data_IF_597162558742
#
_entry.id   IF_597162558742
#
_cell.length_a   1.000
_cell.length_b   1.000
_cell.length_c   1.000
_cell.angle_alpha   90.00
_cell.angle_beta   90.00
_cell.angle_gamma   90.00
#
_symmetry.space_group_name_H-M   'P 1'
#
loop_
_entity.id
_entity.type
_entity.pdbx_description
1 polymer ?
#
# COMPACT_ATOMS: atom_id res chain seq x y z
N UNK A 1 -26.72 -23.40 10.37
CA UNK A 1 -26.21 -23.01 9.48
C UNK A 1 -27.01 -22.65 8.27
N UNK A 2 -26.47 -22.00 7.42
CA UNK A 2 -27.78 -20.74 6.41
C UNK A 2 -27.92 -22.12 5.29
N UNK A 3 -27.40 -22.75 4.96
CA UNK A 3 -27.69 -23.91 4.19
C UNK A 3 -28.01 -23.33 2.14
N UNK A 4 -26.97 -22.64 2.51
CA UNK A 4 -26.79 -21.57 1.01
C UNK A 4 -27.35 -20.38 0.97
N UNK A 5 -27.96 -20.09 1.97
CA UNK A 5 -29.26 -18.66 1.79
C UNK A 5 -28.26 -17.39 1.77
N UNK A 6 -27.38 -17.27 2.78
CA UNK A 6 -26.96 -16.39 2.82
C UNK A 6 -27.26 -15.25 4.43
N UNK A 7 -28.12 -16.10 4.65
CA UNK A 7 -29.09 -16.13 6.09
C UNK A 7 -29.15 -16.67 7.05
N UNK A 8 -29.23 -16.32 8.45
CA UNK A 8 -29.14 -17.35 9.49
C UNK A 8 -30.58 -17.00 10.18
N UNK A 9 -31.33 -18.05 11.26
CA UNK A 9 -32.24 -17.26 12.24
C UNK A 9 -31.78 -17.34 13.50
N UNK A 10 -31.70 -16.41 14.09
CA UNK A 10 -31.06 -16.21 15.44
C UNK A 10 -32.50 -15.70 16.43
N UNK A 11 -32.45 -16.43 17.67
CA UNK A 11 -33.39 -15.97 18.37
C UNK A 11 -33.04 -14.25 19.07
N UNK A 12 -34.46 -13.89 18.60
CA UNK A 12 -34.47 -11.95 19.33
C UNK A 12 -34.17 -12.02 20.76
N UNK A 13 -33.20 -10.93 21.13
CA UNK A 13 -32.60 -10.39 22.28
C UNK A 13 -34.28 -10.70 23.03
N UNK A 14 -35.49 -10.06 22.67
CA UNK A 14 -36.65 -9.58 23.29
C UNK A 14 -37.59 -10.93 23.38
N UNK A 15 -37.00 -12.34 23.27
CA UNK A 15 -37.71 -13.37 23.26
C UNK A 15 -38.66 -13.69 22.14
N UNK A 16 -39.44 -13.12 21.82
CA UNK A 16 -40.21 -12.67 20.48
C UNK A 16 -40.02 -13.70 18.97
N UNK A 17 -39.54 -14.96 19.44
CA UNK A 17 -39.59 -15.21 18.10
C UNK A 17 -38.00 -15.22 17.18
N UNK A 18 -37.80 -15.82 15.95
CA UNK A 18 -36.68 -15.65 15.52
C UNK A 18 -36.44 -14.37 14.48
N UNK A 19 -35.22 -14.03 14.23
CA UNK A 19 -34.91 -12.81 13.17
C UNK A 19 -33.88 -13.21 12.64
N UNK A 20 -33.74 -13.26 11.06
CA UNK A 20 -33.07 -13.27 10.00
C UNK A 20 -32.08 -12.64 10.17
N UNK A 21 -30.68 -12.96 10.64
CA UNK A 21 -29.43 -12.14 10.08
C UNK A 21 -28.28 -12.70 9.29
N UNK A 22 -27.51 -12.17 8.31
CA UNK A 22 -26.67 -12.17 7.40
C UNK A 22 -25.54 -13.44 8.55
N UNK A 23 -25.69 -14.41 7.29
CA UNK A 23 -24.84 -15.60 7.61
C UNK A 23 -22.87 -15.08 7.44
N UNK A 24 -22.54 -15.56 8.30
CA UNK A 24 -20.71 -15.48 8.39
C UNK A 24 -20.50 -16.19 7.08
N UNK A 25 -20.71 -16.82 6.28
CA UNK A 25 -20.54 -17.23 5.10
C UNK A 25 -20.73 -16.56 3.78
N UNK A 26 -21.77 -15.52 3.84
CA UNK A 26 -22.33 -14.41 2.94
C UNK A 26 -21.05 -13.95 2.95
N UNK A 27 -20.50 -13.43 4.56
CA UNK A 27 -19.75 -12.50 4.65
C UNK A 27 -18.29 -12.78 3.80
N UNK A 28 -17.78 -14.25 4.39
CA UNK A 28 -16.61 -14.68 3.66
C UNK A 28 -16.62 -14.97 2.13
N UNK A 29 -17.82 -15.57 1.94
CA UNK A 29 -17.68 -15.63 -0.04
C UNK A 29 -18.10 -13.77 -0.55
N UNK A 30 -18.05 -13.10 0.17
CA UNK A 30 -17.99 -11.33 -0.32
C UNK A 30 -16.62 -10.63 -0.16
N UNK A 31 -15.96 -10.85 0.79
CA UNK A 31 -14.91 -10.88 1.14
C UNK A 31 -13.75 -11.65 0.42
N UNK A 32 -14.17 -12.81 -0.13
CA UNK A 32 -13.32 -14.23 -0.97
C UNK A 32 -13.25 -13.08 -2.26
N UNK A 33 -14.13 -12.52 -2.55
CA UNK A 33 -14.73 -12.16 -4.44
C UNK A 33 -13.94 -10.55 -4.16
N UNK A 34 -14.53 -9.59 -3.15
CA UNK A 34 -13.33 -8.64 -3.31
C UNK A 34 -11.97 -8.98 -3.43
N UNK A 35 -11.43 -9.68 -2.32
CA UNK A 35 -10.18 -10.12 -2.33
C UNK A 35 -9.60 -10.45 -3.63
N UNK A 36 -10.08 -11.73 -4.53
CA UNK A 36 -9.61 -11.64 -5.42
C UNK A 36 -9.61 -10.53 -6.41
N UNK A 37 -11.00 -9.76 -6.64
CA UNK A 37 -10.66 -8.32 -7.37
C UNK A 37 -9.38 -7.22 -7.04
N UNK A 38 -9.19 -7.76 -5.70
CA UNK A 38 -7.94 -6.44 -5.29
C UNK A 38 -7.03 -6.72 -6.10
N UNK A 39 -6.33 -7.12 -6.49
CA UNK A 39 -5.20 -6.98 -7.53
C UNK A 39 -3.80 -7.26 -6.78
N UNK A 40 -4.16 -8.01 -5.90
CA UNK A 40 -2.94 -8.45 -5.08
C UNK A 40 -1.85 -9.28 -5.37
N UNK A 41 -0.77 -9.02 -5.80
CA UNK A 41 0.20 -10.31 -6.24
C UNK A 41 0.49 -11.30 -5.41
N UNK A 42 0.53 -12.51 -6.25
CA UNK A 42 0.41 -13.67 -5.94
C UNK A 42 1.67 -13.93 -4.52
N UNK A 43 2.63 -12.98 -5.36
CA UNK A 43 4.11 -12.67 -3.73
C UNK A 43 3.33 -12.35 -3.12
N UNK A 44 2.89 -11.37 -2.52
CA UNK A 44 1.92 -11.28 -1.54
C UNK A 44 0.77 -11.77 -0.57
N UNK A 45 0.23 -12.96 -1.38
CA UNK A 45 -0.87 -13.40 -0.22
C UNK A 45 -0.44 -14.19 1.35
N UNK A 46 1.03 -14.38 1.49
CA UNK A 46 0.83 -14.14 2.69
C UNK A 46 1.34 -13.29 3.43
N UNK A 47 1.11 -11.86 2.82
CA UNK A 47 1.60 -10.74 3.72
C UNK A 47 0.01 -10.39 4.60
N UNK A 48 0.29 -11.00 5.76
CA UNK A 48 -0.48 -10.28 7.35
C UNK A 48 0.30 -9.58 8.26
N UNK A 49 -0.59 -9.37 9.30
CA UNK A 49 0.11 -8.56 10.42
C UNK A 49 0.66 -9.59 11.27
N UNK A 50 0.57 -10.92 11.03
CA UNK A 50 1.00 -12.34 12.26
C UNK A 50 2.36 -12.50 11.26
N UNK A 51 2.26 -12.53 10.18
CA UNK A 51 3.62 -12.91 9.30
C UNK A 51 4.35 -11.61 9.50
N UNK A 52 4.63 -10.56 9.87
CA UNK A 52 5.26 -9.44 9.83
C UNK A 52 5.87 -9.62 11.07
N UNK A 53 7.66 -9.93 10.79
CA UNK A 53 8.31 -10.24 11.85
C UNK A 53 9.02 -9.01 12.09
N UNK A 54 9.46 -8.60 13.45
CA UNK A 54 9.73 -7.80 13.97
C UNK A 54 10.88 -7.51 14.64
N UNK A 55 11.85 -9.15 14.85
CA UNK A 55 12.69 -9.26 15.58
C UNK A 55 13.92 -9.59 14.72
N UNK A 56 14.06 -10.30 13.48
CA UNK A 56 15.15 -10.91 12.78
C UNK A 56 15.53 -9.98 11.98
N UNK A 57 16.94 -9.81 12.29
CA UNK A 57 18.44 -9.45 11.95
C UNK A 57 18.50 -7.58 12.21
N UNK A 58 17.50 -7.43 12.99
CA UNK A 58 17.58 -6.37 13.48
C UNK A 58 18.11 -5.81 14.61
N UNK A 59 19.20 -4.41 15.04
CA UNK A 59 19.14 -3.85 16.10
C UNK A 59 18.13 -2.79 16.97
N UNK A 60 18.41 -3.38 17.93
CA UNK A 60 16.94 -2.94 18.81
C UNK A 60 16.23 -1.85 18.68
N UNK A 61 17.01 -0.51 18.10
CA UNK A 61 16.14 0.45 17.47
C UNK A 61 15.15 -0.15 16.54
N UNK A 62 15.49 -0.77 15.43
CA UNK A 62 15.19 -0.86 14.29
C UNK A 62 14.01 -1.73 14.68
N UNK A 63 14.04 -2.64 15.36
CA UNK A 63 13.16 -3.99 16.37
C UNK A 63 12.26 -3.04 16.67
N UNK A 64 12.43 -1.61 17.43
CA UNK A 64 11.72 -0.77 17.34
C UNK A 64 10.84 -0.50 16.94
N UNK A 65 11.54 0.42 15.51
CA UNK A 65 10.73 1.34 14.27
C UNK A 65 9.57 -0.30 13.69
N UNK A 66 9.91 -1.43 13.62
CA UNK A 66 9.42 -2.07 13.20
C UNK A 66 8.19 -2.79 14.13
N UNK A 67 8.21 -2.60 15.08
CA UNK A 67 7.03 -2.53 16.17
C UNK A 67 6.35 -1.32 15.94
N UNK A 68 6.75 -0.30 16.07
CA UNK A 68 6.16 0.90 15.66
C UNK A 68 5.23 1.10 14.48
N UNK A 69 5.93 0.46 13.34
CA UNK A 69 4.89 0.54 12.18
C UNK A 69 3.97 -0.43 11.81
N UNK A 70 4.04 -1.91 12.54
CA UNK A 70 3.46 -2.40 12.44
C UNK A 70 2.09 -2.15 13.62
N UNK A 71 2.40 -1.59 15.08
CA UNK A 71 1.39 -0.54 15.84
C UNK A 71 0.34 0.10 14.82
N UNK A 72 1.12 0.88 14.09
CA UNK A 72 0.65 1.93 13.51
C UNK A 72 -0.31 1.68 12.64
N UNK A 73 -0.38 0.53 11.63
CA UNK A 73 -0.97 0.23 10.51
C UNK A 73 -2.27 -0.82 11.13
N UNK A 74 -1.76 -1.63 12.23
CA UNK A 74 -3.24 -2.13 13.07
C UNK A 74 -4.02 -1.11 13.54
N UNK A 75 -3.42 -0.32 14.10
CA UNK A 75 -4.17 0.57 15.08
C UNK A 75 -4.82 1.95 13.69
N UNK A 76 -4.84 2.10 12.49
CA UNK A 76 -5.41 2.44 11.30
C UNK A 76 -6.46 1.77 10.92
N UNK A 77 -6.26 0.13 10.90
CA UNK A 77 -7.40 -0.50 10.42
C UNK A 77 -8.23 -0.18 11.76
N UNK A 78 -7.99 -1.06 12.78
CA UNK A 78 -8.92 -1.06 13.95
C UNK A 78 -9.51 0.66 14.17
N UNK A 79 -9.03 1.36 13.80
CA UNK A 79 -9.94 2.67 13.67
C UNK A 79 -10.77 3.29 12.68
N UNK A 80 -10.60 2.33 11.77
CA UNK A 80 -11.31 2.22 10.06
C UNK A 80 -12.59 1.90 10.54
N UNK A 81 -13.85 2.53 9.96
CA UNK A 81 -13.97 4.03 9.05
C UNK A 81 -13.82 5.31 9.83
N UNK A 82 -13.83 5.42 11.53
CA UNK A 82 -13.70 6.06 12.07
C UNK A 82 -12.41 7.47 12.45
N UNK A 83 -11.46 6.83 11.75
CA UNK A 83 -10.01 7.86 11.36
C UNK A 83 -9.66 8.03 10.03
N UNK A 84 -11.20 7.64 9.53
CA UNK A 84 -10.97 7.60 7.93
C UNK A 84 -10.44 8.77 7.35
N UNK A 85 -10.15 10.10 7.93
CA UNK A 85 -9.50 11.17 7.01
C UNK A 85 -7.89 11.02 6.74
N UNK A 86 -7.57 10.31 7.36
CA UNK A 86 -6.21 9.94 6.66
C UNK A 86 -5.68 8.68 6.31
N UNK A 87 -4.85 8.07 5.22
CA UNK A 87 -4.34 7.03 5.09
C UNK A 87 -2.89 6.83 5.71
N UNK A 88 -2.26 5.71 5.08
CA UNK A 88 -0.72 5.38 5.54
C UNK A 88 -0.05 6.05 4.18
N UNK A 89 1.51 6.66 4.64
CA UNK A 89 2.59 7.13 4.10
C UNK A 89 3.70 6.55 4.12
N UNK A 90 4.04 4.98 3.60
CA UNK A 90 5.09 4.07 4.56
C UNK A 90 6.29 4.34 3.89
N UNK A 91 7.31 4.82 4.32
CA UNK A 91 8.78 5.29 3.86
C UNK A 91 9.53 4.88 4.52
N UNK A 92 10.82 4.40 3.68
CA UNK A 92 12.10 3.69 4.04
C UNK A 92 12.58 2.88 2.93
N UNK A 93 13.60 2.29 3.03
CA UNK A 93 14.77 1.78 2.11
C UNK A 93 14.55 0.78 1.99
N UNK A 94 14.73 -0.19 0.64
CA UNK A 94 13.75 -1.18 0.16
C UNK A 94 14.63 -2.38 1.30
N UNK A 95 13.23 -3.28 0.85
CA UNK A 95 13.18 -4.29 1.75
C UNK A 95 12.69 -4.74 2.84
N UNK A 96 12.30 -3.68 3.41
CA UNK A 96 12.07 -3.02 5.30
C UNK A 96 10.86 -3.36 5.27
N UNK A 97 10.13 -3.88 4.67
CA UNK A 97 8.37 -4.32 5.32
C UNK A 97 7.61 -3.39 4.54
N UNK A 98 7.91 -2.34 3.91
CA UNK A 98 6.70 -1.41 3.76
C UNK A 98 5.32 -2.24 3.09
N UNK A 99 5.11 -2.45 1.34
CA UNK A 99 4.34 -3.20 1.33
C UNK A 99 3.67 -4.52 2.07
N UNK A 100 4.32 -5.28 2.28
CA UNK A 100 4.03 -6.42 3.44
C UNK A 100 2.73 -5.28 4.65
N UNK A 101 3.22 -4.56 5.11
CA UNK A 101 2.26 -3.92 6.04
C UNK A 101 0.93 -3.03 5.03
N UNK A 102 1.25 -2.56 4.09
CA UNK A 102 0.48 -1.98 3.42
C UNK A 102 -0.70 -3.12 3.21
N UNK A 103 -0.21 -4.02 2.39
CA UNK A 103 -1.30 -5.39 1.83
C UNK A 103 -1.52 -6.00 3.19
N UNK A 104 -0.76 -6.23 4.44
CA UNK A 104 -1.77 -6.94 5.18
C UNK A 104 -2.96 -5.51 6.27
N UNK A 105 -2.64 -4.27 5.91
CA UNK A 105 -3.63 -3.44 6.19
C UNK A 105 -5.22 -3.59 5.00
N UNK A 106 -4.89 -3.80 4.26
CA UNK A 106 -5.57 -3.70 2.97
C UNK A 106 -6.23 -4.78 2.83
N UNK A 107 -6.28 -6.32 3.26
CA UNK A 107 -6.66 -7.34 3.43
C UNK A 107 -7.27 -7.02 4.52
N UNK A 108 -6.59 -6.86 5.84
CA UNK A 108 -7.38 -6.93 7.00
C UNK A 108 -9.21 -6.01 6.90
N UNK A 109 -8.93 -5.10 5.85
CA UNK A 109 -9.78 -3.96 5.76
C UNK A 109 -10.94 -4.78 5.16
N UNK A 110 -10.45 -5.10 4.01
CA UNK A 110 -11.34 -6.65 2.92
C UNK A 110 -12.08 -7.45 3.65
N UNK A 111 -11.32 -8.25 4.99
CA UNK A 111 -12.03 -9.15 5.80
C UNK A 111 -13.26 -8.33 6.67
N UNK A 112 -12.55 -7.11 6.62
CA UNK A 112 -13.90 -6.31 7.42
C UNK A 112 -15.32 -5.79 6.93
N UNK A 113 -15.12 -6.31 5.04
CA UNK A 113 -16.33 -5.85 4.39
C UNK A 113 -15.51 -4.39 3.17
N UNK A 114 -14.69 -3.97 3.64
CA UNK A 114 -14.57 -2.50 2.83
C UNK A 114 -13.88 -3.31 1.25
N UNK A 115 -14.36 -2.06 0.31
CA UNK A 115 -13.60 -2.20 -0.85
C UNK A 115 -12.32 -1.82 -0.99
N UNK A 116 -10.96 -2.49 -1.40
CA UNK A 116 -9.78 -2.17 -1.70
C UNK A 116 -9.68 -2.44 -3.40
N UNK A 117 -8.38 -1.78 -3.21
CA UNK A 117 -7.83 -2.59 -4.61
C UNK A 117 -5.99 -2.37 -4.27
N UNK A 118 -5.31 -3.07 -4.68
CA UNK A 118 -3.41 -2.89 -5.06
C UNK A 118 -3.37 -2.46 -6.45
N UNK A 119 -2.24 -1.86 -6.05
CA UNK A 119 -1.98 -1.56 -7.61
C UNK A 119 -0.44 -1.11 -7.10
N UNK A 120 0.16 -1.95 -8.11
CA UNK A 120 1.63 -1.19 -8.39
C UNK A 120 1.98 0.41 -9.31
N UNK A 121 3.16 1.13 -8.42
CA UNK A 121 2.89 2.35 -9.44
C UNK A 121 3.42 2.02 -10.88
N UNK A 122 4.32 1.18 -10.69
CA UNK A 122 5.08 1.08 -12.08
C UNK A 122 4.44 0.43 -13.45
N UNK A 123 3.91 -0.52 -12.83
CA UNK A 123 2.76 -1.44 -13.73
C UNK A 123 1.68 -0.59 -14.14
N UNK A 124 0.95 0.44 -13.32
CA UNK A 124 0.07 1.40 -13.66
C UNK A 124 0.44 1.64 -15.08
N UNK A 125 1.86 2.68 -14.69
CA UNK A 125 2.13 3.35 -16.11
C UNK A 125 2.50 2.39 -17.17
N UNK A 126 2.63 1.31 -17.27
CA UNK A 126 2.63 0.51 -18.24
C UNK A 126 1.38 0.29 -18.63
N UNK A 127 0.24 -0.38 -17.74
CA UNK A 127 -0.78 -0.42 -18.35
C UNK A 127 -1.27 0.71 -18.99
N UNK A 128 -1.64 2.27 -18.88
CA UNK A 128 -1.56 3.12 -19.42
C UNK A 128 -0.98 3.61 -21.14
N UNK A 129 0.57 3.53 -20.52
CA UNK A 129 1.37 2.97 -21.66
C UNK A 129 0.63 2.54 -23.48
N UNK A 130 0.31 1.24 -22.33
CA UNK A 130 -0.08 0.17 -23.63
C UNK A 130 -1.45 0.73 -24.51
N UNK A 131 -2.34 0.96 -23.39
CA UNK A 131 -3.95 1.47 -23.69
C UNK A 131 -3.88 2.45 -24.91
N UNK A 132 -1.95 3.33 -25.10
CA UNK A 132 -2.44 4.26 -26.44
C UNK A 132 -2.04 3.54 -28.07
N UNK A 133 -2.10 2.58 -27.52
CA UNK A 133 -1.89 1.37 -29.06
C UNK A 133 -3.05 1.29 -29.58
N UNK A 134 -3.29 1.83 -30.83
CA UNK A 134 -5.03 1.30 -31.37
C UNK A 134 -5.02 -0.20 -31.50
N UNK A 135 -4.64 -1.07 -31.79
CA UNK A 135 -4.71 -2.31 -31.05
C UNK A 135 -5.40 -2.80 -29.36
N UNK A 136 -4.94 -1.91 -29.02
CA UNK A 136 -5.76 -2.29 -27.15
C UNK A 136 -7.22 -2.39 -27.08
N UNK A 137 -7.58 -3.12 -26.31
CA UNK A 137 -9.16 -2.94 -26.26
C UNK A 137 -9.49 -2.29 -24.79
N UNK A 138 -8.08 -1.39 -24.02
CA UNK A 138 -8.05 -0.81 -22.77
C UNK A 138 -8.00 0.66 -22.81
N UNK A 139 -8.45 1.54 -22.34
CA UNK A 139 -8.52 2.85 -22.41
C UNK A 139 -7.88 3.66 -21.66
N UNK A 140 -7.17 4.89 -20.90
CA UNK A 140 -6.73 5.15 -20.43
C UNK A 140 -7.93 5.49 -18.82
N UNK A 141 -9.04 6.21 -19.57
CA UNK A 141 -10.02 5.77 -18.28
C UNK A 141 -10.68 4.95 -17.61
N UNK A 142 -10.51 3.82 -18.46
CA UNK A 142 -11.02 2.87 -18.07
C UNK A 142 -9.90 1.46 -16.98
N UNK A 143 -8.88 2.15 -17.57
CA UNK A 143 -7.65 1.99 -15.87
C UNK A 143 -7.96 2.49 -14.83
N UNK A 144 -7.80 3.74 -15.06
CA UNK A 144 -7.81 4.85 -13.82
C UNK A 144 -8.70 4.95 -13.23
N UNK A 145 -10.20 4.79 -13.76
CA UNK A 145 -11.49 4.87 -12.79
C UNK A 145 -11.34 4.21 -11.73
N UNK A 146 -11.00 2.55 -11.87
CA UNK A 146 -11.28 1.83 -10.47
C UNK A 146 -10.03 2.40 -9.39
N UNK A 147 -8.95 3.03 -10.19
CA UNK A 147 -7.85 3.12 -8.88
C UNK A 147 -8.57 4.45 -8.38
N UNK A 148 -9.59 5.67 -9.13
CA UNK A 148 -9.53 6.59 -8.52
C UNK A 148 -11.08 6.62 -7.71
N UNK A 149 -12.12 5.80 -7.79
CA UNK A 149 -13.02 5.57 -7.20
C UNK A 149 -13.08 4.45 -6.13
N UNK A 150 -12.09 3.63 -6.22
CA UNK A 150 -11.83 2.30 -5.08
C UNK A 150 -12.13 3.01 -3.63
N UNK A 151 -12.92 2.51 -3.03
CA UNK A 151 -13.04 3.17 -1.17
C UNK A 151 -11.16 3.04 -1.17
N UNK A 152 -10.42 1.97 -1.13
CA UNK A 152 -9.32 1.40 -0.36
C UNK A 152 -8.24 1.54 -1.26
N UNK A 153 -7.26 2.45 -1.37
CA UNK A 153 -6.56 2.23 -2.71
C UNK A 153 -5.00 2.24 -2.09
N UNK A 154 -4.36 0.73 -2.29
CA UNK A 154 -2.69 0.76 -1.74
C UNK A 154 -1.93 1.19 -3.00
N UNK A 155 -1.73 2.10 -3.21
CA UNK A 155 -0.57 2.57 -4.21
C UNK A 155 1.13 2.38 -3.69
N UNK A 156 1.73 0.81 -4.54
CA UNK A 156 3.38 0.80 -3.85
C UNK A 156 4.01 0.94 -4.85
N UNK A 157 4.96 1.52 -4.16
CA UNK A 157 6.26 1.94 -4.86
C UNK A 157 6.09 3.42 -5.51
N UNK A 158 5.70 4.46 -4.97
CA UNK A 158 5.50 5.33 -5.64
C UNK A 158 6.67 6.21 -5.87
N UNK A 159 6.55 6.86 -7.03
CA UNK A 159 8.00 7.51 -7.31
C UNK A 159 9.62 6.89 -7.98
N UNK A 160 8.73 5.74 -8.39
CA UNK A 160 9.74 4.41 -8.66
C UNK A 160 10.27 4.93 -9.87
N UNK A 161 9.25 4.96 -11.07
CA UNK A 161 9.59 5.65 -11.84
C UNK A 161 9.95 6.93 -12.05
N UNK A 162 11.31 7.32 -13.24
CA UNK A 162 11.73 8.65 -12.88
C UNK A 162 10.40 9.40 -13.36
N UNK A 163 10.48 10.92 -12.67
CA UNK A 163 9.53 11.94 -13.00
C UNK A 163 9.95 12.67 -14.73
N UNK A 164 8.29 12.52 -15.55
CA UNK A 164 8.37 13.09 -16.40
C UNK A 164 6.89 13.80 -16.39
N UNK A 165 6.98 14.45 -17.18
CA UNK A 165 5.37 15.67 -16.82
C UNK A 165 4.79 14.90 -17.20
N UNK A 166 4.37 13.42 -18.12
CA UNK A 166 3.31 12.55 -18.25
C UNK A 166 3.25 11.79 -16.77
N UNK A 167 4.30 11.26 -16.48
CA UNK A 167 3.69 11.01 -15.35
C UNK A 167 3.80 11.40 -14.45
N UNK A 168 3.75 13.24 -14.03
CA UNK A 168 3.61 13.67 -12.89
C UNK A 168 2.01 13.98 -13.24
N UNK A 169 1.37 14.17 -14.25
CA UNK A 169 0.05 13.96 -14.72
C UNK A 169 -0.54 13.07 -14.27
N UNK A 170 -0.43 12.10 -15.18
CA UNK A 170 -1.40 10.78 -14.39
C UNK A 170 -1.09 10.17 -13.00
N UNK A 171 0.07 10.76 -11.95
CA UNK A 171 -0.32 10.40 -10.71
C UNK A 171 -0.93 11.61 -9.99
N UNK A 172 -0.90 12.87 -10.49
CA UNK A 172 -1.52 13.71 -10.33
C UNK A 172 -3.27 13.76 -10.22
N UNK A 173 -4.06 13.18 -11.50
CA UNK A 173 -4.60 12.60 -11.85
C UNK A 173 -5.45 11.77 -10.55
N UNK A 174 -4.87 10.68 -10.55
CA UNK A 174 -5.44 9.63 -9.49
C UNK A 174 -5.50 10.02 -7.79
N UNK A 175 -4.02 10.87 -7.70
CA UNK A 175 -4.17 11.52 -6.24
C UNK A 175 -5.01 12.68 -5.53
N UNK A 176 -4.80 13.73 -6.66
CA UNK A 176 -6.37 14.56 -6.75
C UNK A 176 -7.33 14.35 -6.46
N UNK A 177 -7.85 13.37 -7.50
CA UNK A 177 -9.32 12.91 -7.49
C UNK A 177 -9.26 12.26 -5.62
N UNK A 178 -8.58 11.31 -5.47
CA UNK A 178 -8.83 10.67 -3.70
C UNK A 178 -8.72 12.11 -3.10
N UNK A 179 -7.70 13.08 -3.01
CA UNK A 179 -7.56 13.81 -2.84
C UNK A 179 -9.21 14.76 -2.02
N UNK A 180 -9.57 14.98 -3.01
CA UNK A 180 -10.86 15.77 -3.78
C UNK A 180 -12.01 15.31 -2.75
N UNK A 181 -12.00 14.08 -3.53
CA UNK A 181 -13.27 13.17 -2.48
C UNK A 181 -12.82 12.55 -0.98
N UNK A 182 -11.62 12.65 -0.36
CA UNK A 182 -11.59 12.53 0.94
C UNK A 182 -10.98 10.97 1.14
N UNK A 183 -10.44 9.97 -0.16
CA UNK A 183 -10.58 8.53 -0.30
C UNK A 183 -9.35 8.31 0.28
N UNK A 184 -9.21 6.93 0.65
CA UNK A 184 -8.34 6.51 2.21
C UNK A 184 -7.33 5.88 0.87
N UNK A 185 -5.89 6.34 0.73
CA UNK A 185 -5.17 5.52 0.21
C UNK A 185 -3.92 5.26 1.19
N UNK A 186 -3.41 4.06 0.57
CA UNK A 186 -1.88 3.47 1.44
C UNK A 186 -0.92 3.47 0.28
N UNK A 187 0.03 4.31 0.70
CA UNK A 187 1.03 4.37 -0.30
C UNK A 187 2.43 3.71 0.36
N UNK A 188 3.20 3.32 -0.20
CA UNK A 188 4.24 2.98 0.11
C UNK A 188 5.74 3.46 -0.72
N UNK A 189 6.72 4.18 -0.24
CA UNK A 189 7.89 4.65 -1.12
C UNK A 189 9.02 4.73 -0.54
N UNK A 190 10.21 4.69 -1.83
CA UNK A 190 11.49 4.39 -1.04
C UNK A 190 12.07 5.75 -0.66
N UNK A 191 11.10 6.72 -1.23
CA UNK A 191 11.67 8.42 -0.79
C UNK A 191 10.98 9.10 -0.01
N UNK A 192 12.09 9.35 0.72
CA UNK A 192 11.80 10.40 2.21
C UNK A 192 11.31 11.63 1.93
N UNK A 193 11.16 12.43 2.66
CA UNK A 193 10.70 13.69 2.64
C UNK A 193 11.88 14.62 2.43
N UNK A 194 12.76 14.84 3.32
CA UNK A 194 14.11 15.36 2.79
C UNK A 194 15.35 14.24 2.93
N UNK A 195 16.01 14.88 1.85
CA UNK A 195 17.75 14.17 1.77
C UNK A 195 18.32 13.80 2.34
N UNK A 196 18.30 12.82 2.88
CA UNK A 196 19.35 11.67 4.07
C UNK A 196 20.77 12.29 3.51
N UNK A 197 21.50 12.71 4.69
CA UNK A 197 23.12 13.03 4.15
C UNK A 197 22.88 14.35 3.15
N UNK A 198 24.51 14.90 3.48
CA UNK A 198 24.64 15.68 2.49
C UNK A 198 24.97 15.71 1.20
N UNK A 199 24.86 16.33 0.13
CA UNK A 199 25.08 16.16 -1.51
C UNK A 199 26.58 15.44 -1.43
N UNK A 200 26.81 14.10 -2.07
CA UNK A 200 28.27 13.86 -2.37
C UNK A 200 28.51 14.29 -3.47
N UNK A 201 30.14 14.35 -3.68
CA UNK A 201 30.89 14.76 -4.93
C UNK A 201 31.22 13.50 -5.55
N UNK A 202 30.11 12.82 -6.50
CA UNK A 202 30.54 11.96 -8.03
C UNK A 202 31.00 12.37 -8.98
N UNK A 203 32.13 11.54 -9.39
CA UNK A 203 32.70 11.93 -10.71
C UNK A 203 31.29 11.40 -12.09
N UNK A 204 31.08 12.62 -12.73
CA UNK A 204 30.40 12.33 -13.76
C UNK A 204 31.18 11.46 -15.29
N UNK A 205 30.44 10.93 -16.52
CA UNK A 205 31.51 10.06 -16.81
C UNK A 205 32.28 11.28 -18.17
N UNK A 206 32.18 12.51 -17.94
CA UNK A 206 32.89 13.45 -18.18
C UNK A 206 34.42 13.70 -17.51
N UNK A 207 34.48 13.21 -16.30
CA UNK A 207 35.29 13.56 -15.46
C UNK A 207 34.81 14.72 -14.26
N UNK A 208 34.20 15.42 -14.46
CA UNK A 208 33.24 16.44 -13.90
C UNK A 208 32.86 16.31 -12.52
N UNK A 209 33.21 16.49 -11.28
CA UNK A 209 32.50 16.02 -9.86
C UNK A 209 31.19 17.13 -10.15
N UNK A 210 30.15 16.48 -10.25
CA UNK A 210 28.69 16.52 -9.98
C UNK A 210 28.55 16.50 -8.59
N UNK A 211 27.86 17.21 -8.11
CA UNK A 211 27.00 16.91 -6.26
C UNK A 211 25.35 16.34 -6.89
N UNK A 212 25.50 14.99 -6.37
CA UNK A 212 24.67 14.38 -6.53
C UNK A 212 23.86 14.50 -4.88
N UNK A 213 22.65 14.50 -4.53
CA UNK A 213 21.88 14.06 -3.21
C UNK A 213 20.66 12.78 -3.38
N UNK A 214 20.41 12.41 -2.67
CA UNK A 214 19.29 11.60 -2.89
C UNK A 214 18.06 12.30 -2.82
N UNK A 215 16.98 11.72 -4.12
CA UNK A 215 15.92 11.87 -4.59
C UNK A 215 14.99 12.02 -3.40
N UNK A 216 14.29 13.48 -3.06
CA UNK A 216 13.19 12.89 -1.92
C UNK A 216 11.81 12.73 -2.68
N UNK A 217 10.40 12.82 -2.19
CA UNK A 217 9.64 12.30 -2.56
C UNK A 217 8.64 13.61 -3.60
N UNK A 218 9.28 14.58 -2.99
CA UNK A 218 9.17 16.03 -4.02
C UNK A 218 9.59 15.86 -4.90
N UNK A 219 10.84 15.65 -5.31
CA UNK A 219 11.59 15.43 -6.54
C UNK A 219 10.97 14.31 -7.42
N UNK A 220 10.13 13.20 -6.91
CA UNK A 220 9.59 12.21 -7.49
C UNK A 220 8.19 12.23 -7.84
N UNK A 221 6.93 13.34 -6.90
CA UNK A 221 6.08 13.54 -7.53
C UNK A 221 5.92 14.91 -7.53
N UNK A 222 6.44 15.56 -7.57
CA UNK A 222 6.30 17.64 -7.02
C UNK A 222 6.03 17.54 -6.08
N UNK A 223 6.19 19.31 -5.68
CA UNK A 223 6.37 19.71 -4.34
C UNK A 223 4.50 19.77 -3.85
N UNK A 224 3.99 20.59 -4.88
CA UNK A 224 2.24 20.04 -4.40
C UNK A 224 1.86 18.96 -4.22
N UNK A 225 1.86 17.72 -4.96
CA UNK A 225 1.72 16.72 -4.74
C UNK A 225 2.15 15.92 -3.15
N UNK A 226 3.47 16.29 -2.89
CA UNK A 226 3.93 15.68 -1.82
C UNK A 226 3.18 17.00 -0.50
N UNK A 227 2.42 18.15 -0.34
CA UNK A 227 2.13 18.77 0.42
C UNK A 227 0.71 18.24 0.58
N UNK A 228 -0.04 17.49 -0.07
CA UNK A 228 -1.13 16.71 -0.47
C UNK A 228 -0.99 15.26 0.36
N UNK A 229 0.25 14.84 0.28
CA UNK A 229 0.32 13.15 0.58
C UNK A 229 0.53 13.41 2.06
N UNK A 230 0.73 14.17 2.97
CA UNK A 230 1.34 14.93 4.06
C UNK A 230 0.20 15.07 5.07
N UNK A 231 -1.15 15.82 3.92
CA UNK A 231 -2.68 16.19 4.75
C UNK A 231 -3.11 15.04 4.49
N UNK A 232 -3.23 14.09 3.39
CA UNK A 232 -4.28 13.11 3.44
C UNK A 232 -4.02 11.40 4.05
N UNK A 233 -2.47 11.31 4.55
CA UNK A 233 -1.63 10.52 4.82
C UNK A 233 -1.02 10.59 6.52
N UNK A 234 -1.20 9.50 7.09
CA UNK A 234 0.02 9.69 8.50
C UNK A 234 1.24 9.09 7.93
N UNK A 235 2.04 9.81 7.99
CA UNK A 235 3.78 9.32 7.63
C UNK A 235 4.21 8.24 8.83
N UNK A 236 4.63 7.24 8.28
CA UNK A 236 4.89 6.13 8.97
C UNK A 236 6.41 5.38 8.62
N UNK A 237 7.31 6.21 9.10
CA UNK A 237 8.68 5.31 8.61
C UNK A 237 9.72 4.19 9.30
N UNK A 238 9.51 3.50 8.67
CA UNK A 238 10.39 1.87 8.58
C UNK A 238 11.81 2.09 8.54
N UNK A 239 12.57 1.90 9.49
CA UNK A 239 13.55 1.65 9.31
C UNK A 239 14.46 0.19 9.78
N UNK A 240 14.71 -0.35 8.78
CA UNK A 240 14.96 -1.87 9.20
C UNK A 240 16.03 -2.52 7.89
N UNK A 241 17.06 -3.77 7.93
CA UNK A 241 17.37 -3.76 7.31
C UNK A 241 17.09 -4.46 6.09
N UNK A 242 17.26 -4.65 5.16
CA UNK A 242 16.67 -5.31 3.66
C UNK A 242 16.38 -7.23 4.07
N UNK A 243 15.18 -7.39 4.39
CA UNK A 243 14.51 -8.65 5.02
C UNK A 243 15.11 -9.69 3.42
N UNK A 244 14.96 -9.32 2.96
CA UNK A 244 15.14 -10.41 1.39
C UNK A 244 16.40 -10.69 1.38
N UNK A 245 17.70 -9.62 1.94
CA UNK A 245 19.08 -9.87 2.02
C UNK A 245 19.10 -10.82 3.14
N UNK A 246 18.82 -10.40 4.27
CA UNK A 246 19.61 -10.68 5.45
C UNK A 246 18.75 -12.04 5.76
N UNK A 247 17.57 -12.82 5.14
CA UNK A 247 16.85 -13.78 6.34
C UNK A 247 16.69 -14.88 5.03
N UNK A 248 17.07 -14.51 3.44
CA UNK A 248 17.31 -15.80 2.56
C UNK A 248 18.70 -16.11 2.64
N UNK A 249 19.90 -15.36 3.07
CA UNK A 249 20.71 -15.65 3.14
C UNK A 249 21.40 -16.83 4.40
N UNK A 250 21.12 -16.01 5.61
CA UNK A 250 20.66 -16.90 6.92
C UNK A 250 20.07 -18.07 6.93
N UNK A 251 19.12 -18.18 6.66
CA UNK A 251 18.26 -19.37 6.08
C UNK A 251 18.81 -20.62 5.51
N UNK A 252 20.05 -20.27 4.28
CA UNK A 252 20.27 -21.06 3.86
C UNK A 252 21.81 -21.73 4.43
N UNK A 253 21.76 -21.45 5.05
CA UNK A 253 23.53 -21.73 6.05
C UNK A 253 23.08 -22.74 7.29
N UNK A 254 21.63 -22.81 7.54
CA UNK A 254 21.81 -23.41 8.16
C UNK A 254 21.12 -25.10 8.25
N UNK A 255 20.98 -25.23 6.89
CA UNK A 255 20.46 -26.16 6.00
C UNK A 255 21.60 -27.32 5.88
N UNK A 256 22.99 -27.42 6.05
CA UNK A 256 23.73 -28.30 6.03
C UNK A 256 24.15 -28.89 7.37
#
# INVERSE_FOLDING_TARGET
>A
MCQGTGWKMVPRPDGAGLAAVACDCGMQERASRVMERARIPKRYEHCDFESFSTDVGTTPAQGASLKQAKMLAQGFVDNYPMSAEKGLLLTGTSGVGKTHLAVAALKELIRRGHAGLFCDYRELLKEIQASYNPASESTEVGILEPIRTVEILVLDDLGASKPSAWVLDIIGLVLNARYNEKRVTILTTNYFDEADGAPEAVKGPDGKRVMVREDTIADRVGARMRSRLFEMCRTVNVDAPDFRREVRQTGRAGAR
#
